data_IF_604263932864
#
_entry.id   IF_604263932864
#
_cell.length_a   1.000
_cell.length_b   1.000
_cell.length_c   1.000
_cell.angle_alpha   90.00
_cell.angle_beta   90.00
_cell.angle_gamma   90.00
#
_symmetry.space_group_name_H-M   'P 1'
#
loop_
_entity.id
_entity.type
_entity.pdbx_description
1 polymer ?
#
# COMPACT_ATOMS: atom_id res chain seq x y z
N UNK A 1 39.03 -5.81 -7.02
CA UNK A 1 37.76 -5.09 -7.44
C UNK A 1 39.16 -3.59 -8.51
N UNK A 2 38.02 -3.25 -9.18
CA UNK A 2 38.40 -2.11 -10.06
C UNK A 2 37.54 -0.98 -9.00
N UNK A 3 38.52 0.24 -8.69
CA UNK A 3 38.56 1.26 -8.60
C UNK A 3 37.33 1.85 -8.58
N UNK A 4 36.49 1.90 -9.72
CA UNK A 4 35.48 2.08 -10.24
C UNK A 4 34.08 1.21 -9.99
N UNK A 5 34.28 -0.19 -9.28
CA UNK A 5 33.20 -0.96 -8.48
C UNK A 5 33.27 -0.61 -7.30
N UNK A 6 34.28 0.21 -6.06
CA UNK A 6 34.43 0.05 -5.36
C UNK A 6 33.33 1.35 -4.88
N UNK A 7 33.44 2.49 -5.90
CA UNK A 7 32.85 4.15 -6.00
C UNK A 7 31.50 3.50 -6.30
N UNK A 8 31.17 2.79 -6.88
CA UNK A 8 29.82 2.24 -7.21
C UNK A 8 28.68 1.72 -5.98
N UNK A 9 29.88 0.48 -5.32
CA UNK A 9 29.20 -0.39 -4.06
C UNK A 9 28.73 0.83 -2.98
N UNK A 10 29.67 2.04 -2.90
CA UNK A 10 29.14 2.94 -2.10
C UNK A 10 28.38 3.47 -2.21
N UNK A 11 27.59 3.60 -3.34
CA UNK A 11 26.07 4.58 -3.77
C UNK A 11 24.71 3.33 -3.26
N UNK A 12 25.37 2.32 -3.41
CA UNK A 12 24.40 1.01 -2.62
C UNK A 12 23.52 1.69 -1.63
N UNK A 13 22.47 2.03 -1.84
CA UNK A 13 21.71 2.48 -0.54
C UNK A 13 20.75 1.49 0.27
N UNK A 14 20.71 0.49 -0.48
CA UNK A 14 19.67 -0.49 -0.14
C UNK A 14 20.21 -2.25 -0.60
N UNK A 15 20.51 -2.60 1.13
CA UNK A 15 21.39 -3.67 1.43
C UNK A 15 20.11 -5.33 1.33
N UNK A 16 20.15 -5.81 0.86
CA UNK A 16 19.20 -7.78 0.80
C UNK A 16 20.02 -8.01 2.14
N UNK A 17 19.46 -8.80 2.77
CA UNK A 17 20.39 -9.61 3.62
C UNK A 17 19.97 -10.83 3.69
N UNK A 18 19.03 -11.76 3.06
CA UNK A 18 18.58 -13.11 2.64
C UNK A 18 19.91 -14.00 1.78
N UNK A 19 20.99 -13.34 1.85
CA UNK A 19 22.40 -14.05 0.68
C UNK A 19 21.37 -14.24 -0.51
N UNK A 20 21.32 -15.49 -1.07
CA UNK A 20 21.16 -15.80 -2.18
C UNK A 20 19.89 -16.32 -2.64
N UNK A 21 18.90 -16.20 -1.34
CA UNK A 21 17.32 -16.24 -1.85
C UNK A 21 17.03 -14.65 -2.50
N UNK A 22 16.33 -14.25 -3.74
CA UNK A 22 15.45 -13.70 -4.37
C UNK A 22 14.40 -12.92 -3.03
N UNK A 23 14.05 -11.83 -3.42
CA UNK A 23 12.73 -11.15 -2.82
C UNK A 23 11.84 -12.08 -3.11
N UNK A 24 11.25 -12.60 -3.89
CA UNK A 24 10.30 -13.64 -4.66
C UNK A 24 10.09 -14.86 -4.32
N UNK A 25 11.41 -15.59 -3.81
CA UNK A 25 11.48 -16.45 -3.42
C UNK A 25 11.18 -16.66 -2.14
N UNK A 26 11.54 -15.44 -1.42
CA UNK A 26 11.24 -15.35 0.08
C UNK A 26 10.12 -15.36 0.48
N UNK A 27 9.12 -14.15 -0.51
CA UNK A 27 7.94 -14.01 -0.91
C UNK A 27 6.74 -15.50 -0.76
N UNK A 28 7.51 -16.10 -2.00
CA UNK A 28 6.74 -17.75 -1.74
C UNK A 28 6.85 -19.00 -0.47
N UNK A 29 8.08 -18.23 0.15
CA UNK A 29 8.51 -19.21 1.13
C UNK A 29 7.93 -18.84 2.86
N UNK A 30 7.76 -17.43 3.13
CA UNK A 30 6.88 -17.00 4.25
C UNK A 30 5.81 -16.57 3.74
N UNK A 31 5.08 -17.67 3.22
CA UNK A 31 3.40 -17.05 3.31
C UNK A 31 2.64 -17.20 4.57
N UNK A 32 1.86 -16.56 4.63
CA UNK A 32 0.59 -16.88 5.52
C UNK A 32 0.22 -18.05 5.92
N UNK A 33 -0.10 -18.39 7.20
CA UNK A 33 -0.89 -20.14 6.90
C UNK A 33 -1.93 -20.52 6.14
N UNK A 34 -2.82 -19.72 5.41
CA UNK A 34 -3.51 -19.39 4.39
C UNK A 34 -3.11 -19.40 2.50
N UNK A 35 -1.78 -19.34 3.20
CA UNK A 35 -0.90 -19.72 1.91
C UNK A 35 -1.24 -18.54 0.77
N UNK A 36 -1.58 -17.18 1.43
CA UNK A 36 -1.43 -15.88 0.77
C UNK A 36 0.01 -15.05 0.89
N UNK A 37 0.40 -14.11 0.17
CA UNK A 37 1.76 -13.40 0.08
C UNK A 37 1.35 -12.19 1.40
N UNK A 38 2.36 -12.41 2.16
CA UNK A 38 2.82 -11.35 3.13
C UNK A 38 2.80 -9.68 2.04
N UNK A 39 1.99 -8.90 3.24
CA UNK A 39 2.17 -7.37 2.45
C UNK A 39 3.36 -7.13 2.60
N UNK A 40 3.59 -6.04 1.25
CA UNK A 40 4.71 -5.19 0.72
C UNK A 40 5.56 -4.94 1.65
N UNK A 41 5.58 -4.70 2.74
CA UNK A 41 6.41 -3.99 3.59
C UNK A 41 6.56 -4.87 5.34
N UNK A 42 6.05 -5.76 4.85
CA UNK A 42 6.45 -7.11 5.71
C UNK A 42 7.64 -8.29 5.27
N UNK A 43 7.48 -8.14 4.02
CA UNK A 43 8.29 -8.88 2.78
C UNK A 43 9.63 -8.20 3.05
N UNK A 44 9.21 -6.80 3.01
CA UNK A 44 10.48 -5.21 3.22
C UNK A 44 11.63 -6.01 4.16
N UNK A 45 11.05 -6.08 5.63
CA UNK A 45 11.52 -6.45 6.62
C UNK A 45 11.77 -7.53 6.45
N UNK A 46 11.79 -8.49 6.06
CA UNK A 46 12.19 -10.17 5.98
C UNK A 46 13.02 -10.01 5.23
N UNK A 47 13.53 -9.20 3.94
CA UNK A 47 14.37 -9.10 3.76
C UNK A 47 15.20 -8.14 3.54
N UNK A 48 15.08 -7.10 4.35
CA UNK A 48 16.29 -6.14 4.53
C UNK A 48 16.30 -5.88 6.27
N UNK A 49 15.67 -6.48 7.03
CA UNK A 49 16.14 -6.75 8.99
C UNK A 49 17.11 -7.88 8.82
N UNK A 50 18.46 -7.99 9.28
CA UNK A 50 18.35 -9.35 9.80
C UNK A 50 17.82 -9.83 10.91
N UNK A 51 18.51 -11.38 11.18
CA UNK A 51 17.70 -12.11 12.53
C UNK A 51 17.71 -11.61 13.98
N UNK A 52 19.36 -11.01 14.43
CA UNK A 52 19.12 -9.97 15.32
C UNK A 52 18.28 -8.45 15.60
N UNK A 53 17.63 -8.20 14.23
CA UNK A 53 17.01 -7.12 14.81
C UNK A 53 17.98 -5.80 14.02
N UNK A 54 18.81 -6.17 13.39
CA UNK A 54 19.24 -5.55 12.94
C UNK A 54 19.42 -4.99 11.24
N UNK A 55 19.51 -3.49 11.32
CA UNK A 55 18.44 -2.93 10.00
C UNK A 55 20.06 -3.47 8.63
N UNK A 56 19.66 -4.04 7.53
CA UNK A 56 21.09 -4.00 6.76
C UNK A 56 21.28 -2.44 6.50
N UNK A 57 20.60 -1.45 6.46
CA UNK A 57 20.93 -0.23 5.98
C UNK A 57 19.57 1.02 6.52
N UNK A 58 20.18 1.86 6.95
CA UNK A 58 19.49 3.26 7.41
C UNK A 58 18.67 3.46 6.66
N UNK A 59 18.65 3.39 5.07
CA UNK A 59 18.14 3.25 4.22
C UNK A 59 16.67 2.68 4.43
N UNK A 60 16.89 1.09 4.55
CA UNK A 60 15.99 -0.21 4.76
C UNK A 60 14.89 0.08 5.90
N UNK A 61 15.33 0.96 7.00
CA UNK A 61 14.84 1.24 8.11
C UNK A 61 13.91 1.91 8.01
N UNK A 62 14.52 3.67 7.52
CA UNK A 62 13.49 4.65 7.20
C UNK A 62 12.22 3.96 6.15
N UNK A 63 12.50 3.39 4.91
CA UNK A 63 11.43 3.03 4.07
C UNK A 63 10.85 1.96 5.18
N UNK A 64 11.02 1.13 5.63
CA UNK A 64 9.98 0.39 6.61
C UNK A 64 9.14 0.89 7.23
N UNK A 65 9.64 1.95 8.25
CA UNK A 65 8.76 3.33 9.15
C UNK A 65 8.40 4.02 8.53
N UNK A 66 8.49 4.64 7.09
CA UNK A 66 7.40 5.17 6.53
C UNK A 66 6.21 4.84 5.58
N UNK A 67 6.56 3.63 5.73
CA UNK A 67 5.31 2.83 4.90
C UNK A 67 4.90 2.42 5.92
N UNK A 68 4.51 2.22 7.19
CA UNK A 68 4.36 1.85 8.17
C UNK A 68 3.06 3.27 8.49
N UNK A 69 4.04 4.59 8.82
CA UNK A 69 3.53 5.62 9.39
C UNK A 69 1.92 5.90 8.58
N UNK A 70 2.74 5.98 6.76
CA UNK A 70 1.63 6.25 5.57
C UNK A 70 0.51 5.33 5.79
N UNK A 71 0.29 4.19 6.07
CA UNK A 71 -0.73 3.17 6.19
C UNK A 71 -1.38 3.15 7.21
N UNK A 72 -1.06 3.85 8.47
CA UNK A 72 -1.62 4.38 9.96
C UNK A 72 -2.64 5.40 9.22
N UNK A 73 -1.15 6.24 8.72
CA UNK A 73 -2.53 7.84 8.42
C UNK A 73 -3.57 7.05 7.59
N UNK A 74 -3.76 6.38 6.23
CA UNK A 74 -4.25 6.07 5.28
C UNK A 74 -5.78 5.49 6.08
N UNK A 75 -5.31 4.52 7.32
CA UNK A 75 -6.07 3.74 7.99
C UNK A 75 -7.30 4.64 8.85
N UNK A 76 -6.82 5.69 9.24
CA UNK A 76 -7.53 6.72 10.28
C UNK A 76 -8.36 7.88 9.55
N UNK A 77 -8.35 7.71 8.00
CA UNK A 77 -9.36 8.34 7.14
C UNK A 77 -10.53 7.39 6.87
N UNK A 78 -11.26 7.36 7.60
CA UNK A 78 -12.55 6.42 7.49
C UNK A 78 -13.34 6.48 6.71
N UNK A 79 -13.36 7.62 5.75
CA UNK A 79 -13.89 6.94 4.35
C UNK A 79 -13.37 7.31 3.12
N UNK A 80 -11.96 7.02 2.67
CA UNK A 80 -11.19 6.99 1.80
C UNK A 80 -11.30 5.61 0.79
N UNK A 81 -11.93 5.63 0.46
CA UNK A 81 -12.33 4.55 -0.67
C UNK A 81 -10.72 4.27 -1.78
N UNK A 82 -9.78 4.78 -1.62
CA UNK A 82 -8.57 5.04 -2.32
C UNK A 82 -7.65 5.01 -1.27
N UNK A 83 -7.19 3.92 0.05
CA UNK A 83 -6.61 4.08 1.13
C UNK A 83 -5.56 3.31 -0.10
N UNK A 84 -4.22 3.75 -0.54
CA UNK A 84 -3.02 3.23 -1.49
C UNK A 84 -2.84 1.76 -0.59
N UNK A 85 -2.59 0.93 -1.41
CA UNK A 85 -2.35 -0.43 -1.20
C UNK A 85 -0.74 -0.62 -0.82
N UNK A 86 -0.37 -1.54 0.50
CA UNK A 86 0.91 -1.55 0.72
C UNK A 86 1.83 -1.51 -0.10
N UNK A 87 1.62 -2.24 -1.43
CA UNK A 87 2.47 -2.66 -2.37
C UNK A 87 2.80 -0.89 -2.98
N UNK A 88 1.73 0.01 -3.12
CA UNK A 88 1.74 0.96 -4.33
C UNK A 88 2.35 1.90 -3.47
N UNK A 89 2.13 2.10 -2.24
CA UNK A 89 2.84 3.12 -0.65
C UNK A 89 4.55 2.86 -0.92
N UNK A 90 5.10 1.17 -0.77
CA UNK A 90 6.24 1.06 -0.86
C UNK A 90 6.67 1.10 -2.27
N UNK A 91 6.06 1.26 -3.17
CA UNK A 91 6.89 1.34 -4.89
C UNK A 91 6.90 3.14 -4.83
N UNK A 92 6.13 3.89 -4.16
CA UNK A 92 6.35 5.37 -4.04
C UNK A 92 7.86 5.80 -3.80
N UNK A 93 7.89 5.05 -2.80
CA UNK A 93 8.92 5.72 -1.45
C UNK A 93 10.32 4.87 -2.72
N UNK A 94 10.52 3.44 -2.43
CA UNK A 94 11.89 3.31 -3.15
C UNK A 94 12.12 3.55 -4.54
N UNK A 95 10.95 3.69 -5.25
CA UNK A 95 10.86 4.57 -6.47
C UNK A 95 10.74 3.43 -7.39
N UNK A 96 10.45 2.92 -8.56
CA UNK A 96 9.96 2.29 -10.10
C UNK A 96 10.40 2.44 -11.20
N UNK A 97 10.95 1.92 -12.27
CA UNK A 97 11.71 1.79 -13.00
C UNK A 97 11.00 0.98 -14.36
N UNK A 98 11.05 1.11 -15.69
CA UNK A 98 10.37 -0.08 -16.38
C UNK A 98 10.42 -1.61 -16.08
N UNK A 99 9.72 -1.97 -15.84
CA UNK A 99 9.55 -3.48 -15.40
C UNK A 99 10.63 -3.82 -14.13
N UNK A 100 10.68 -2.83 -13.17
CA UNK A 100 11.93 -3.02 -11.81
C UNK A 100 11.22 -2.19 -10.49
N UNK A 101 10.89 -2.62 -10.05
CA UNK A 101 11.07 -1.86 -8.43
C UNK A 101 12.17 -1.96 -7.75
N UNK A 102 12.91 -0.90 -7.08
CA UNK A 102 14.15 -0.92 -6.34
C UNK A 102 14.44 -1.53 -5.38
N UNK A 103 15.14 -2.49 -4.66
CA UNK A 103 14.74 -3.90 -3.63
C UNK A 103 14.17 -4.71 -3.96
N UNK A 104 13.05 -4.54 -4.64
CA UNK A 104 11.58 -5.85 -4.95
C UNK A 104 12.79 -6.59 -5.84
N UNK A 105 12.74 -6.12 -6.76
CA UNK A 105 13.30 -6.94 -8.57
C UNK A 105 12.54 -6.74 -9.14
N UNK A 106 11.36 -7.49 -9.59
CA UNK A 106 9.89 -7.17 -10.58
C UNK A 106 9.01 -6.37 -10.32
N UNK A 107 8.86 -5.24 -11.34
CA UNK A 107 8.03 -4.73 -11.10
C UNK A 107 6.81 -3.87 -12.36
N UNK A 108 5.85 -3.25 -12.58
CA UNK A 108 4.89 -3.25 -14.02
C UNK A 108 6.13 -3.08 -14.87
N UNK A 109 6.28 -4.29 -15.98
CA UNK A 109 6.59 -3.72 -17.30
C UNK A 109 5.79 -3.08 -18.13
N UNK A 110 6.35 -1.91 -18.97
CA UNK A 110 5.77 -1.21 -20.27
C UNK A 110 5.21 -2.16 -21.22
N UNK A 111 3.87 -1.79 -22.03
CA UNK A 111 3.22 -2.68 -22.79
C UNK A 111 4.27 -2.37 -24.40
N UNK A 112 5.15 -3.61 -24.39
CA UNK A 112 5.86 -3.48 -25.78
C UNK A 112 5.02 -2.55 -26.80
N UNK A 113 6.00 -1.81 -27.43
CA UNK A 113 4.91 -0.69 -28.57
C UNK A 113 4.70 -1.52 -30.07
N UNK A 114 4.99 -3.15 -29.97
CA UNK A 114 5.15 -3.45 -30.93
C UNK A 114 4.07 -4.61 -31.13
N UNK A 115 3.14 -4.71 -32.04
CA UNK A 115 1.69 -5.36 -32.87
C UNK A 115 0.51 -5.30 -32.36
N UNK A 116 0.06 -3.99 -32.56
CA UNK A 116 -1.56 -3.76 -32.25
C UNK A 116 -2.76 -4.49 -33.09
N UNK A 117 -3.13 -5.63 -33.16
CA UNK A 117 -4.58 -5.81 -33.67
C UNK A 117 -5.48 -4.73 -33.45
N UNK A 118 -5.80 -3.79 -34.11
CA UNK A 118 -6.74 -2.64 -34.18
C UNK A 118 -7.95 -2.96 -32.94
N UNK A 119 -8.60 -3.72 -33.44
CA UNK A 119 -9.62 -4.42 -32.60
C UNK A 119 -10.17 -4.90 -31.29
N UNK A 120 -9.41 -5.45 -31.22
CA UNK A 120 -9.19 -6.42 -29.38
C UNK A 120 -8.83 -4.96 -28.67
N UNK A 121 -8.04 -3.96 -28.84
CA UNK A 121 -7.49 -2.83 -28.17
C UNK A 121 -8.62 -2.26 -27.61
N UNK A 122 -8.95 -1.83 -28.62
CA UNK A 122 -10.65 -0.56 -28.61
C UNK A 122 -11.49 -1.18 -27.66
N UNK A 123 -12.11 -2.68 -27.62
CA UNK A 123 -13.41 -3.28 -26.90
C UNK A 123 -12.36 -3.49 -25.57
N UNK A 124 -11.34 -3.45 -24.98
CA UNK A 124 -10.58 -3.13 -23.96
C UNK A 124 -10.50 -2.36 -23.71
N UNK A 125 -10.26 -1.29 -23.78
CA UNK A 125 -10.09 0.17 -23.64
C UNK A 125 -11.66 0.63 -23.53
N UNK A 126 -12.74 0.33 -23.79
CA UNK A 126 -13.79 0.87 -23.47
C UNK A 126 -14.31 0.21 -22.13
N UNK A 127 -14.36 -1.19 -22.18
CA UNK A 127 -14.51 -1.84 -20.86
C UNK A 127 -13.50 -1.13 -20.21
N UNK A 128 -12.42 -0.86 -19.80
CA UNK A 128 -11.85 -0.61 -18.87
C UNK A 128 -12.28 1.07 -18.24
N UNK A 129 -12.67 1.85 -19.63
CA UNK A 129 -13.13 3.07 -19.13
C UNK A 129 -14.68 2.69 -18.51
N UNK A 130 -15.25 1.85 -19.23
CA UNK A 130 -16.72 1.59 -18.31
C UNK A 130 -16.65 1.50 -16.77
N UNK A 131 -15.53 0.35 -16.95
CA UNK A 131 -15.19 -0.10 -15.56
C UNK A 131 -14.54 1.53 -14.59
N UNK A 132 -13.70 2.06 -15.16
CA UNK A 132 -13.40 3.02 -14.54
C UNK A 132 -14.70 4.49 -13.91
N UNK A 133 -15.51 4.44 -14.62
CA UNK A 133 -16.68 5.47 -14.84
C UNK A 133 -17.62 4.67 -13.65
N UNK A 134 -18.11 3.05 -13.41
CA UNK A 134 -18.29 2.61 -12.31
C UNK A 134 -18.07 1.96 -11.17
N UNK A 135 -17.06 2.57 -11.03
CA UNK A 135 -15.55 2.59 -9.92
C UNK A 135 -15.87 4.24 -9.68
N UNK A 136 -15.98 5.25 -10.36
CA UNK A 136 -16.32 6.28 -9.96
C UNK A 136 -17.02 6.81 -9.06
N UNK A 137 -18.51 6.51 -9.93
CA UNK A 137 -20.06 6.55 -9.47
C UNK A 137 -20.09 5.85 -8.11
N UNK A 138 -19.58 4.76 -7.97
CA UNK A 138 -19.60 4.21 -6.76
C UNK A 138 -18.74 4.49 -5.04
N UNK A 139 -17.29 5.36 -6.06
CA UNK A 139 -16.91 6.45 -4.79
C UNK A 139 -17.62 7.24 -4.30
N UNK A 140 -18.20 7.95 -5.12
CA UNK A 140 -19.33 9.44 -4.92
C UNK A 140 -20.48 8.73 -4.31
N UNK A 141 -20.60 7.59 -4.37
CA UNK A 141 -22.24 7.31 -3.83
C UNK A 141 -21.91 6.66 -2.33
N UNK A 142 -20.58 6.48 -1.41
CA UNK A 142 -20.06 5.63 -0.34
C UNK A 142 -20.23 6.95 -0.13
N UNK A 143 -19.02 8.49 -0.49
CA UNK A 143 -18.82 9.24 0.14
C UNK A 143 -20.36 9.80 0.62
N UNK A 144 -21.24 9.83 -0.37
CA UNK A 144 -22.17 10.24 0.34
C UNK A 144 -23.10 9.34 1.53
N UNK A 145 -22.95 8.18 1.57
CA UNK A 145 -23.74 7.48 2.45
C UNK A 145 -22.08 7.45 3.77
N UNK A 146 -21.33 7.80 3.81
CA UNK A 146 -20.20 8.57 4.85
C UNK A 146 -21.19 9.55 5.31
N UNK A 147 -21.49 10.61 4.83
CA UNK A 147 -21.87 12.23 5.08
C UNK A 147 -22.92 11.63 5.73
N UNK A 148 -24.13 11.02 5.25
CA UNK A 148 -25.39 10.81 5.68
C UNK A 148 -25.43 10.02 6.77
N UNK A 149 -24.30 8.59 7.46
CA UNK A 149 -23.95 8.69 8.75
C UNK A 149 -23.63 9.17 9.66
N UNK A 150 -22.55 9.97 9.36
CA UNK A 150 -21.91 11.06 9.93
C UNK A 150 -23.17 11.69 10.61
N UNK A 151 -23.82 12.36 10.05
CA UNK A 151 -25.28 13.32 10.78
C UNK A 151 -26.20 12.17 11.17
N UNK A 152 -26.96 11.45 11.30
CA UNK A 152 -26.88 10.30 12.20
C UNK A 152 -26.51 10.01 13.03
N UNK A 153 -25.36 9.79 13.00
CA UNK A 153 -24.46 9.51 14.33
C UNK A 153 -24.59 10.56 15.46
N UNK A 154 -24.15 12.04 14.71
CA UNK A 154 -24.07 13.26 15.89
C UNK A 154 -26.05 13.41 16.23
N UNK A 155 -26.89 12.82 15.30
CA UNK A 155 -27.83 13.02 16.10
C UNK A 155 -28.17 11.96 17.30
N UNK A 156 -27.85 10.76 17.08
CA UNK A 156 -28.16 9.91 17.79
C UNK A 156 -27.36 10.05 19.08
N UNK A 157 -26.37 10.73 19.46
CA UNK A 157 -25.38 11.42 20.52
C UNK A 157 -26.70 12.14 20.91
N UNK A 158 -26.81 13.17 20.35
CA UNK A 158 -27.85 14.42 21.05
C UNK A 158 -28.64 13.89 21.46
N UNK A 159 -29.81 12.87 20.97
CA UNK A 159 -30.47 12.12 22.32
C UNK A 159 -29.88 11.16 23.23
N UNK A 160 -28.65 10.89 22.92
CA UNK A 160 -28.37 10.17 24.02
C UNK A 160 -28.37 11.25 25.81
N UNK A 161 -27.31 12.58 25.01
CA UNK A 161 -26.98 13.41 26.08
C UNK A 161 -28.69 13.89 26.45
N UNK A 162 -29.28 14.51 26.01
CA UNK A 162 -30.74 14.73 25.91
C UNK A 162 -31.17 14.00 26.92
N UNK A 163 -31.12 12.67 27.06
CA UNK A 163 -31.87 11.39 27.63
C UNK A 163 -30.96 11.70 28.85
N UNK A 164 -29.97 11.13 28.96
CA UNK A 164 -28.82 11.88 30.24
C UNK A 164 -29.22 12.81 31.15
N UNK A 165 -29.41 13.92 30.48
CA UNK A 165 -29.39 15.07 31.23
C UNK A 165 -31.14 15.38 31.67
N UNK A 166 -32.19 14.63 30.83
CA UNK A 166 -33.28 14.45 31.61
C UNK A 166 -33.50 13.29 32.82
N UNK A 167 -32.57 12.47 33.00
CA UNK A 167 -32.77 11.18 33.79
C UNK A 167 -31.83 12.09 35.13
N UNK A 168 -30.82 12.85 34.90
CA UNK A 168 -30.18 13.60 36.22
C UNK A 168 -31.43 14.75 36.49
N UNK A 169 -31.73 15.22 35.96
CA UNK A 169 -32.35 16.16 36.76
C UNK A 169 -33.65 15.56 37.09
N UNK A 170 -34.17 14.61 37.03
CA UNK A 170 -35.21 13.65 38.00
C UNK A 170 -34.75 13.24 39.70
N UNK A 171 -33.08 12.96 39.36
CA UNK A 171 -32.77 12.46 40.28
C UNK A 171 -32.07 13.72 41.51
N UNK A 172 -32.50 14.76 41.35
CA UNK A 172 -31.92 16.31 42.18
C UNK A 172 -32.87 16.36 42.76
#
# INVERSE_FOLDING_TARGET
MSKRNKANCSKQLISHVRGRKSFKQTSWTERNEEGEELPAYELWRLTHQKKDGSWGSEYSRQVYETVRDKLEESSSQSCSLAAPTPEEVLTSIVGQRSGHIRGRGCGPRPTPKSVVTTTTNVGLQVQVKNKDEEISQMKEMISQQCEVMAVIQEKLENQREELTTHLESMMN
#
